data_IF_452698306259
#
_entry.id   IF_452698306259
#
_cell.length_a   1.000
_cell.length_b   1.000
_cell.length_c   1.000
_cell.angle_alpha   90.00
_cell.angle_beta   90.00
_cell.angle_gamma   90.00
#
_symmetry.space_group_name_H-M   'P 1'
#
loop_
_entity.id
_entity.type
_entity.pdbx_description
1 polymer ?
#
# COMPACT_ATOMS: atom_id res chain seq x y z
N UNK A 1 23.46 6.78 -3.55
CA UNK A 1 24.04 6.01 -4.17
C UNK A 1 24.68 4.57 -3.29
N UNK A 2 24.86 4.74 -2.09
CA UNK A 2 25.16 4.08 -0.71
C UNK A 2 23.94 3.18 -0.48
N UNK A 3 22.39 3.26 -0.86
CA UNK A 3 21.21 3.18 -0.18
C UNK A 3 20.14 1.60 -1.25
N UNK A 4 20.93 2.06 -2.44
CA UNK A 4 20.07 1.37 -3.84
C UNK A 4 21.22 0.01 -3.39
N UNK A 5 22.37 0.66 -3.24
CA UNK A 5 23.50 -0.86 -3.60
C UNK A 5 22.95 -1.68 -1.79
N UNK A 6 22.41 -1.04 -0.54
CA UNK A 6 21.99 -1.86 0.28
C UNK A 6 20.76 -2.55 0.28
N UNK A 7 19.95 -2.10 -0.65
CA UNK A 7 18.69 -2.87 -1.50
C UNK A 7 18.90 -3.73 -2.36
N UNK A 8 20.25 -3.80 -3.25
CA UNK A 8 20.41 -4.67 -4.01
C UNK A 8 21.17 -5.97 -3.24
N UNK A 9 21.68 -5.42 -2.48
CA UNK A 9 22.38 -6.54 -1.72
C UNK A 9 21.61 -7.64 -0.66
N UNK A 10 20.31 -6.94 -0.31
CA UNK A 10 19.64 -7.44 0.56
C UNK A 10 18.11 -8.25 -0.28
N UNK A 11 18.20 -7.76 -1.30
CA UNK A 11 17.60 -8.28 -2.28
C UNK A 11 18.58 -10.05 -2.58
N UNK A 12 19.76 -9.67 -3.01
CA UNK A 12 20.56 -10.91 -3.16
C UNK A 12 20.77 -11.87 -2.39
N UNK A 13 20.92 -11.61 -1.07
CA UNK A 13 20.94 -11.86 0.43
C UNK A 13 19.79 -12.66 0.63
N UNK A 14 17.93 -12.19 0.16
CA UNK A 14 17.67 -12.68 0.50
C UNK A 14 17.46 -14.58 -0.33
N UNK A 15 18.36 -14.52 -1.55
CA UNK A 15 18.20 -15.61 -2.29
C UNK A 15 17.72 -15.70 -3.32
N UNK A 16 16.87 -14.56 -4.26
CA UNK A 16 16.50 -14.45 -5.46
C UNK A 16 17.10 -13.73 -6.70
N UNK A 17 17.26 -15.68 -7.01
CA UNK A 17 18.34 -15.90 -8.46
C UNK A 17 17.61 -15.27 -9.62
N UNK A 18 16.73 -15.05 -9.77
CA UNK A 18 15.42 -14.92 -11.45
C UNK A 18 15.93 -13.51 -11.88
N UNK A 19 15.89 -13.17 -12.78
CA UNK A 19 15.87 -12.01 -13.34
C UNK A 19 14.42 -11.42 -12.95
N UNK A 20 13.57 -11.82 -12.54
CA UNK A 20 12.58 -11.16 -11.71
C UNK A 20 12.42 -10.66 -10.59
N UNK A 21 13.75 -10.53 -10.10
CA UNK A 21 14.22 -9.53 -8.96
C UNK A 21 15.01 -8.59 -9.29
N UNK A 22 15.40 -8.66 -10.22
CA UNK A 22 16.13 -6.88 -11.13
C UNK A 22 15.04 -6.29 -11.38
N UNK A 23 14.20 -6.42 -11.95
CA UNK A 23 12.91 -5.66 -12.33
C UNK A 23 12.42 -4.54 -11.41
N UNK A 24 12.45 -4.93 -10.03
CA UNK A 24 11.93 -3.59 -8.82
C UNK A 24 13.11 -3.30 -8.52
N UNK A 25 13.52 -3.41 -8.68
CA UNK A 25 15.17 -2.35 -8.10
C UNK A 25 15.31 -1.45 -9.27
N UNK A 26 15.32 -2.18 -10.54
CA UNK A 26 15.19 -1.12 -11.90
C UNK A 26 14.38 0.51 -11.80
N UNK A 27 13.01 -0.13 -11.60
CA UNK A 27 11.77 0.50 -11.37
C UNK A 27 12.37 1.41 -10.25
N UNK A 28 12.74 1.09 -9.43
CA UNK A 28 12.62 2.02 -7.80
C UNK A 28 13.73 2.88 -8.71
N UNK A 29 15.17 2.37 -9.34
CA UNK A 29 16.04 3.37 -9.41
C UNK A 29 15.51 4.56 -10.29
N UNK A 30 14.73 3.74 -11.68
CA UNK A 30 14.19 4.87 -12.45
C UNK A 30 13.43 6.17 -11.44
N UNK A 31 12.48 5.47 -10.49
CA UNK A 31 11.57 6.91 -10.12
C UNK A 31 12.30 7.63 -9.21
N UNK A 32 13.49 7.02 -8.39
CA UNK A 32 14.03 8.04 -7.54
C UNK A 32 15.11 8.62 -8.56
N UNK A 33 15.89 8.19 -9.88
CA UNK A 33 16.67 9.08 -10.87
C UNK A 33 14.83 10.43 -11.68
N UNK A 34 14.15 10.06 -11.40
CA UNK A 34 13.18 10.83 -11.97
C UNK A 34 12.83 11.68 -11.38
N UNK A 35 12.73 11.53 -9.83
CA UNK A 35 12.19 12.76 -8.80
C UNK A 35 13.60 13.56 -8.84
N UNK A 36 15.12 13.12 -8.78
CA UNK A 36 16.14 13.97 -9.06
C UNK A 36 16.28 14.94 -10.36
N UNK A 37 15.78 14.47 -10.86
CA UNK A 37 15.39 15.38 -12.65
C UNK A 37 14.78 16.42 -12.60
N UNK A 38 13.34 16.28 -11.50
CA UNK A 38 12.58 17.10 -11.62
C UNK A 38 12.79 18.44 -10.46
N UNK A 39 13.30 17.70 -9.83
CA UNK A 39 13.54 18.09 -8.31
C UNK A 39 14.62 20.11 -8.59
N UNK A 40 13.83 21.22 -8.24
CA UNK A 40 14.25 22.33 -8.49
C UNK A 40 15.83 22.22 -7.55
N UNK A 41 16.31 22.34 -6.84
CA UNK A 41 17.02 22.13 -5.33
C UNK A 41 18.01 20.54 -5.52
N UNK A 42 18.53 20.59 -6.48
CA UNK A 42 19.15 18.99 -6.70
C UNK A 42 20.18 18.79 -5.62
N UNK A 43 21.24 19.95 -4.83
CA UNK A 43 22.02 19.92 -4.38
C UNK A 43 21.51 19.79 -2.71
N UNK A 44 20.45 20.27 -2.25
CA UNK A 44 19.55 20.08 -1.26
C UNK A 44 18.56 18.90 -0.66
N UNK A 45 18.91 17.74 -1.64
CA UNK A 45 17.97 16.96 -1.89
C UNK A 45 18.70 16.33 -0.32
N UNK A 46 18.42 15.96 1.08
CA UNK A 46 18.52 15.05 2.34
C UNK A 46 18.18 13.34 1.96
N UNK A 47 19.63 13.02 1.39
CA UNK A 47 19.77 11.58 1.39
C UNK A 47 19.48 10.70 2.37
N UNK A 48 19.73 11.13 3.68
CA UNK A 48 19.22 10.66 4.70
C UNK A 48 18.09 10.26 4.84
N UNK A 49 17.09 11.09 4.68
CA UNK A 49 15.11 11.25 4.40
C UNK A 49 15.34 10.22 3.58
N UNK A 50 15.03 10.05 2.83
CA UNK A 50 15.52 9.10 1.35
C UNK A 50 15.50 7.95 1.46
N UNK A 51 16.85 7.75 1.83
CA UNK A 51 17.03 6.30 2.42
C UNK A 51 16.49 5.95 3.56
N UNK A 52 15.67 6.55 4.50
CA UNK A 52 15.04 5.96 5.46
C UNK A 52 13.59 5.82 5.16
N UNK A 53 13.28 6.39 4.57
CA UNK A 53 11.64 6.43 3.63
C UNK A 53 11.81 5.09 2.68
N UNK A 54 13.03 4.76 2.09
CA UNK A 54 12.89 3.40 0.58
C UNK A 54 13.13 2.36 1.86
N UNK A 55 14.15 2.50 2.66
CA UNK A 55 14.46 1.28 4.13
C UNK A 55 13.48 0.93 4.50
N UNK A 56 12.37 1.49 5.19
CA UNK A 56 11.17 1.94 5.53
C UNK A 56 10.04 1.16 4.72
N UNK A 57 10.03 1.45 3.61
CA UNK A 57 9.15 0.35 2.53
C UNK A 57 9.56 -0.69 2.30
N UNK A 58 10.44 -1.10 2.32
CA UNK A 58 10.92 -2.57 1.92
C UNK A 58 11.19 -3.36 3.01
N UNK A 59 11.50 -2.56 4.48
CA UNK A 59 11.44 -3.62 5.70
C UNK A 59 9.88 -4.04 5.56
N UNK A 60 9.19 -3.20 5.69
CA UNK A 60 7.41 -3.50 6.22
C UNK A 60 6.90 -4.32 4.72
N UNK A 61 7.76 -4.24 3.49
CA UNK A 61 7.40 -5.18 2.39
C UNK A 61 8.24 -6.76 2.63
N UNK A 62 9.18 -6.76 2.97
CA UNK A 62 9.38 -7.81 3.54
C UNK A 62 8.84 -8.53 5.30
N UNK A 63 8.52 -7.41 5.81
CA UNK A 63 7.55 -8.33 6.89
C UNK A 63 6.18 -8.83 6.55
N UNK A 64 5.72 -7.76 5.81
CA UNK A 64 4.40 -8.30 5.57
C UNK A 64 4.32 -9.49 4.57
N UNK A 65 5.01 -9.91 3.61
CA UNK A 65 5.01 -10.58 2.66
C UNK A 65 6.21 -12.33 2.98
N UNK A 66 7.06 -12.15 3.65
CA UNK A 66 7.88 -12.77 4.33
C UNK A 66 7.77 -13.76 5.29
N UNK A 67 7.23 -13.15 6.22
CA UNK A 67 7.24 -13.36 7.42
C UNK A 67 5.72 -13.76 8.04
N UNK A 68 5.78 -14.69 9.03
CA UNK A 68 4.37 -15.19 9.56
C UNK A 68 3.37 -13.54 10.15
N UNK A 69 3.96 -12.91 10.11
CA UNK A 69 2.99 -11.51 10.52
C UNK A 69 1.95 -11.28 9.16
N UNK A 70 2.14 -12.05 7.93
CA UNK A 70 1.00 -11.72 7.26
C UNK A 70 -0.16 -12.49 7.65
N UNK A 71 -0.19 -13.50 8.42
CA UNK A 71 -1.28 -14.17 9.20
C UNK A 71 -2.39 -12.94 10.15
N UNK A 72 -1.45 -12.10 11.16
CA UNK A 72 -1.87 -11.17 11.24
C UNK A 72 -2.88 -10.11 10.83
N UNK A 73 -2.35 -9.84 9.53
CA UNK A 73 -2.92 -8.76 8.62
C UNK A 73 -3.90 -9.41 7.60
N UNK A 74 -3.96 -10.55 7.39
CA UNK A 74 -4.87 -11.45 7.16
C UNK A 74 -6.14 -11.41 7.98
N UNK A 75 -6.32 -11.81 9.12
CA UNK A 75 -6.95 -11.41 9.97
C UNK A 75 -7.93 -10.25 10.15
N UNK A 76 -7.11 -9.21 9.99
CA UNK A 76 -7.31 -7.87 9.82
C UNK A 76 -8.31 -7.44 8.90
N UNK A 77 -7.86 -8.03 7.16
CA UNK A 77 -8.05 -8.22 6.28
C UNK A 77 -9.86 -8.22 6.23
N UNK A 78 -10.01 -9.46 6.87
CA UNK A 78 -11.27 -10.42 7.18
C UNK A 78 -11.85 -9.36 8.00
N UNK A 79 -11.47 -8.62 8.83
CA UNK A 79 -13.26 -7.91 9.68
C UNK A 79 -12.93 -6.41 8.59
N UNK A 80 -12.23 -6.00 7.75
CA UNK A 80 -12.12 -5.11 7.34
C UNK A 80 -13.11 -5.53 5.97
N UNK A 81 -13.65 -6.78 5.36
CA UNK A 81 -14.22 -7.57 4.66
C UNK A 81 -15.45 -7.72 5.04
N UNK A 82 -15.70 -8.24 6.53
CA UNK A 82 -16.80 -8.24 7.29
C UNK A 82 -17.93 -7.03 7.15
N UNK A 83 -16.89 -5.36 7.66
CA UNK A 83 -17.11 -4.61 7.71
C UNK A 83 -17.74 -3.34 5.91
N UNK A 84 -17.22 -4.13 5.20
CA UNK A 84 -17.61 -3.82 3.42
C UNK A 84 -18.72 -4.83 3.34
N UNK A 85 -19.50 -5.62 3.73
CA UNK A 85 -20.46 -5.96 4.02
C UNK A 85 -21.21 -5.85 5.00
N UNK A 86 -21.59 -5.22 6.12
CA UNK A 86 -22.53 -4.46 6.47
C UNK A 86 -22.55 -3.32 5.50
N UNK A 87 -21.54 -2.52 5.12
CA UNK A 87 -21.83 -1.74 4.00
C UNK A 87 -22.99 -1.75 2.80
N UNK A 88 -22.57 -2.96 2.14
CA UNK A 88 -23.64 -3.48 1.41
C UNK A 88 -25.02 -4.10 2.11
N UNK A 89 -25.19 -4.36 3.08
CA UNK A 89 -26.39 -4.64 3.38
C UNK A 89 -27.50 -2.96 3.52
N UNK A 90 -26.79 -2.05 3.95
CA UNK A 90 -26.95 -0.78 4.17
C UNK A 90 -27.69 0.00 2.62
N UNK A 91 -26.83 -0.44 1.81
CA UNK A 91 -27.20 -0.08 0.13
C UNK A 91 -27.99 -1.19 -0.20
N UNK A 92 -28.40 -2.26 -0.07
CA UNK A 92 -29.69 -2.78 -0.29
C UNK A 92 -30.88 -2.88 0.27
N UNK A 93 -30.62 -1.72 1.56
CA UNK A 93 -31.71 -1.09 2.42
C UNK A 93 -31.89 0.22 1.64
N UNK A 94 -31.46 0.75 1.04
CA UNK A 94 -31.37 2.43 0.58
C UNK A 94 -31.93 2.02 -0.68
N UNK A 95 -31.34 1.50 -1.67
CA UNK A 95 -31.68 1.16 -3.03
C UNK A 95 -32.25 0.24 -3.31
N UNK A 96 -32.67 -0.61 -2.87
CA UNK A 96 -33.05 -2.09 -3.24
C UNK A 96 -32.26 -3.35 -3.95
N UNK A 97 -32.63 -4.56 -3.56
CA UNK A 97 -31.85 -5.24 -3.91
C UNK A 97 -31.74 -5.38 -5.97
N UNK A 98 -32.01 -4.97 -6.82
CA UNK A 98 -32.01 -4.62 -8.05
C UNK A 98 -30.71 -3.29 -8.33
N UNK A 99 -31.16 -2.49 -7.34
CA UNK A 99 -29.86 -1.33 -7.69
C UNK A 99 -28.07 -1.79 -7.94
N UNK A 100 -28.03 -2.64 -7.19
CA UNK A 100 -26.75 -3.40 -7.24
C UNK A 100 -25.80 -4.11 -8.26
N UNK A 101 -27.03 -4.35 -9.48
CA UNK A 101 -26.30 -4.78 -10.33
C UNK A 101 -25.84 -3.11 -11.68
N UNK A 102 -25.66 -2.09 -11.03
CA UNK A 102 -24.74 -1.05 -11.59
C UNK A 102 -23.98 -0.35 -10.32
N UNK A 103 -22.88 -0.01 -11.69
CA UNK A 103 -21.23 -0.17 -10.32
C UNK A 103 -21.77 1.38 -9.54
N UNK A 104 -22.40 2.28 -9.71
CA UNK A 104 -22.59 3.68 -9.09
C UNK A 104 -23.24 3.05 -7.73
N UNK A 105 -24.38 2.03 -7.51
CA UNK A 105 -25.06 1.89 -6.49
C UNK A 105 -24.39 0.39 -5.65
N UNK A 106 -23.21 0.29 -6.22
CA UNK A 106 -22.61 -1.11 -5.13
C UNK A 106 -21.47 -0.05 -4.63
N UNK A 107 -20.66 0.44 -5.11
CA UNK A 107 -19.46 1.44 -4.58
C UNK A 107 -19.69 2.44 -3.52
N UNK A 108 -20.19 4.08 -4.31
CA UNK A 108 -20.83 4.69 -3.38
C UNK A 108 -21.01 4.66 -2.04
N UNK A 109 -22.07 3.59 -1.59
CA UNK A 109 -22.81 3.26 -0.62
C UNK A 109 -21.37 2.94 0.65
N UNK A 110 -20.03 1.96 -0.19
CA UNK A 110 -19.32 1.63 0.79
C UNK A 110 -18.32 3.22 0.80
N UNK A 111 -18.41 4.03 0.01
CA UNK A 111 -17.19 5.08 0.17
C UNK A 111 -18.60 5.72 1.78
N UNK A 112 -19.31 5.72 1.56
CA UNK A 112 -19.96 6.82 2.19
C UNK A 112 -19.96 5.90 3.86
N UNK A 113 -19.98 4.98 3.74
CA UNK A 113 -19.85 3.85 4.78
C UNK A 113 -18.89 4.54 5.79
N UNK A 114 -17.55 4.37 5.12
CA UNK A 114 -16.33 3.97 5.57
C UNK A 114 -15.93 5.61 5.93
N UNK A 115 -16.57 6.38 5.04
CA UNK A 115 -16.24 8.19 5.40
C UNK A 115 -16.81 8.51 7.04
N UNK A 116 -18.51 7.68 7.12
CA UNK A 116 -18.89 7.99 8.60
C UNK A 116 -17.96 7.40 9.53
N UNK A 117 -17.89 6.07 9.32
CA UNK A 117 -17.58 5.33 10.12
C UNK A 117 -15.87 5.93 10.72
N UNK A 118 -15.19 6.20 10.09
CA UNK A 118 -13.76 7.51 10.08
C UNK A 118 -14.15 8.56 10.95
N UNK A 119 -15.08 9.04 10.42
CA UNK A 119 -15.76 10.17 11.62
C UNK A 119 -15.80 9.45 12.66
N UNK A 120 -16.61 8.57 12.95
CA UNK A 120 -16.97 8.67 14.31
C UNK A 120 -16.05 7.62 14.69
N UNK A 121 -15.05 7.43 13.84
CA UNK A 121 -13.83 6.93 14.90
C UNK A 121 -12.47 7.70 15.29
N UNK A 122 -12.80 8.92 14.49
CA UNK A 122 -11.96 10.23 15.27
C UNK A 122 -12.30 10.73 16.21
N UNK A 123 -13.80 10.81 15.79
CA UNK A 123 -14.41 11.85 17.37
C UNK A 123 -14.47 10.74 18.47
N UNK A 124 -14.28 9.58 18.74
CA UNK A 124 -14.03 9.12 19.83
C UNK A 124 -12.43 9.46 20.23
#
# INVERSE_FOLDING_TARGET
MTLLLVHALVLAVLGVRTISSCLPVAFLALMVSGCTAASTSRADINWATVGISLGMQFWLGVLLTRTPFSQVICYASCRISHLIGYAGAGAVFVFGEGALAVFAFHVLPIIVFFATLSSILLYL
#
